data_IF_156578913147
#
_entry.id   IF_156578913147
#
_cell.length_a   1.000
_cell.length_b   1.000
_cell.length_c   1.000
_cell.angle_alpha   90.00
_cell.angle_beta   90.00
_cell.angle_gamma   90.00
#
_symmetry.space_group_name_H-M   'P 1'
#
loop_
_entity.id
_entity.type
_entity.pdbx_description
1 polymer ?
#
# COMPACT_ATOMS: atom_id res chain seq x y z
N UNK A 1 18.44 -23.71 8.68
CA UNK A 1 17.50 -22.57 7.80
C UNK A 1 16.34 -21.96 8.74
N UNK A 2 16.38 -21.07 9.34
CA UNK A 2 15.27 -20.06 10.05
C UNK A 2 14.52 -19.51 9.00
N UNK A 3 13.02 -20.24 9.01
CA UNK A 3 12.35 -19.19 8.16
C UNK A 3 11.65 -18.47 9.08
N UNK A 4 12.59 -17.34 8.69
CA UNK A 4 11.52 -15.61 9.00
C UNK A 4 10.51 -15.91 8.60
N UNK A 5 9.05 -15.92 9.11
CA UNK A 5 7.71 -15.49 9.50
C UNK A 5 7.77 -13.96 9.31
N UNK A 6 8.36 -13.46 8.48
CA UNK A 6 7.83 -11.91 7.74
C UNK A 6 6.43 -11.96 8.38
N UNK A 7 5.63 -11.59 9.38
CA UNK A 7 4.55 -11.31 9.92
C UNK A 7 4.91 -9.19 9.26
N UNK A 8 4.45 -9.29 7.86
CA UNK A 8 4.32 -7.66 7.71
C UNK A 8 3.24 -7.20 8.32
N UNK A 9 3.36 -6.31 9.42
CA UNK A 9 2.19 -5.89 10.27
C UNK A 9 1.32 -5.64 9.22
N UNK A 10 -0.09 -6.35 10.05
CA UNK A 10 -1.34 -5.99 9.43
C UNK A 10 -1.68 -5.25 8.98
N UNK A 11 -1.32 -3.99 10.20
CA UNK A 11 -1.27 -2.31 9.79
C UNK A 11 -0.19 -2.21 9.77
N UNK A 12 0.02 -0.95 8.91
CA UNK A 12 1.52 0.10 8.33
C UNK A 12 1.24 1.75 8.86
N UNK A 13 1.68 1.78 9.41
CA UNK A 13 1.72 3.68 9.60
C UNK A 13 0.92 4.50 8.37
N UNK A 14 1.21 5.59 7.96
CA UNK A 14 1.34 6.12 6.86
C UNK A 14 2.88 6.50 6.33
N UNK A 15 3.46 6.41 7.18
CA UNK A 15 5.01 6.32 6.78
C UNK A 15 5.30 5.11 6.17
N UNK A 16 5.50 3.69 6.78
CA UNK A 16 5.49 3.17 6.31
C UNK A 16 4.70 2.45 4.92
N UNK A 17 3.70 2.73 4.45
CA UNK A 17 2.58 2.37 3.81
C UNK A 17 3.38 3.21 2.82
N UNK A 18 3.43 4.67 2.93
CA UNK A 18 4.24 5.35 1.21
C UNK A 18 5.34 4.58 1.20
N UNK A 19 6.64 3.93 1.87
CA UNK A 19 7.78 3.36 1.58
C UNK A 19 7.13 1.79 0.80
N UNK A 20 6.49 1.12 1.85
CA UNK A 20 5.69 -0.06 1.10
C UNK A 20 5.46 0.58 -0.56
N UNK A 21 4.37 1.12 -0.52
CA UNK A 21 4.26 1.17 -2.38
C UNK A 21 5.28 2.26 -3.07
N UNK A 22 6.43 2.22 -2.55
CA UNK A 22 7.26 3.20 -3.17
C UNK A 22 7.14 4.84 -3.61
N UNK A 23 6.00 5.16 -2.82
CA UNK A 23 5.25 6.39 -2.89
C UNK A 23 5.81 7.53 -2.14
N UNK A 24 5.22 8.18 -2.03
CA UNK A 24 4.76 9.43 -1.04
C UNK A 24 4.21 9.85 -0.14
N UNK A 25 4.00 10.29 0.94
CA UNK A 25 2.96 10.32 2.06
C UNK A 25 1.56 10.74 1.56
N UNK A 26 1.75 11.82 0.28
CA UNK A 26 0.40 12.47 -0.32
C UNK A 26 -0.21 11.37 -1.28
N UNK A 27 0.74 10.31 -1.75
CA UNK A 27 0.02 9.55 -2.18
C UNK A 27 -1.08 8.90 -1.61
N UNK A 28 -0.18 7.92 -0.25
CA UNK A 28 -0.84 7.29 0.57
C UNK A 28 -2.42 8.47 1.17
N UNK A 29 -2.22 9.76 1.41
CA UNK A 29 -3.55 10.45 1.83
C UNK A 29 -4.61 10.59 -0.04
N UNK A 30 -3.97 10.97 -0.88
CA UNK A 30 -5.11 10.74 -1.58
C UNK A 30 -5.56 9.61 -2.14
N UNK A 31 -4.75 8.28 -2.24
CA UNK A 31 -5.51 6.83 -2.27
C UNK A 31 -6.60 6.87 -1.07
N UNK A 32 -6.39 7.01 0.33
CA UNK A 32 -7.59 7.18 1.48
C UNK A 32 -8.47 8.31 0.99
N UNK A 33 -8.46 9.30 0.48
CA UNK A 33 -9.60 9.99 0.03
C UNK A 33 -10.16 9.53 -1.02
N UNK A 34 -9.93 8.60 -2.09
CA UNK A 34 -9.95 8.55 -3.01
C UNK A 34 -11.07 6.69 -2.83
N UNK A 35 -10.63 6.31 -1.21
CA UNK A 35 -11.34 5.21 -0.47
C UNK A 35 -10.54 4.14 -1.42
N UNK A 36 -9.30 3.71 -1.77
CA UNK A 36 -8.64 3.15 -2.44
C UNK A 36 -7.94 1.82 -1.16
N UNK A 37 -7.91 2.76 0.00
CA UNK A 37 -6.77 2.83 1.22
C UNK A 37 -7.73 2.70 2.37
N UNK A 38 -8.21 1.54 3.00
CA UNK A 38 -8.92 1.69 4.52
C UNK A 38 -8.11 2.27 5.55
N UNK A 39 -8.79 3.09 6.18
CA UNK A 39 -7.93 3.70 7.43
C UNK A 39 -8.49 2.44 8.73
N UNK A 40 -7.53 1.96 9.29
CA UNK A 40 -7.52 1.41 9.90
C UNK A 40 -6.94 1.86 11.91
N UNK A 41 -7.71 2.57 12.28
CA UNK A 41 -7.39 2.89 14.13
C UNK A 41 -8.25 4.27 13.99
N UNK A 42 -8.07 5.04 15.84
CA UNK A 42 -8.42 6.56 15.92
C UNK A 42 -7.75 7.52 15.21
N UNK A 43 -8.56 8.63 15.70
CA UNK A 43 -8.17 9.75 14.82
C UNK A 43 -6.84 10.19 14.53
N UNK A 44 -5.94 9.55 15.61
CA UNK A 44 -4.47 10.05 16.05
C UNK A 44 -3.64 8.84 15.82
N UNK A 45 -3.95 8.08 15.45
CA UNK A 45 -2.85 6.75 15.14
C UNK A 45 -3.76 6.14 13.72
N UNK A 46 -3.72 6.70 12.40
CA UNK A 46 -4.53 6.01 11.37
C UNK A 46 -2.92 4.83 11.01
N UNK A 47 -3.71 3.56 10.80
CA UNK A 47 -2.82 2.64 10.28
C UNK A 47 -4.17 2.19 8.79
N UNK A 48 -2.45 1.46 7.75
CA UNK A 48 -3.24 0.61 6.93
C UNK A 48 -3.60 -0.82 6.83
N UNK A 49 -4.14 -1.05 6.10
CA UNK A 49 -3.86 -2.78 6.02
C UNK A 49 -2.87 -2.73 4.85
N UNK A 50 -1.76 -4.23 5.09
CA UNK A 50 -1.05 -4.43 3.74
C UNK A 50 -2.00 -4.84 2.81
N UNK A 51 -3.22 -5.46 2.91
CA UNK A 51 -3.87 -6.17 1.78
C UNK A 51 -4.22 -5.30 0.65
N UNK A 52 -4.81 -3.51 1.47
CA UNK A 52 -5.21 -2.94 0.49
C UNK A 52 -3.78 -2.53 -0.36
N UNK A 53 -3.09 -2.10 0.35
CA UNK A 53 -1.36 -1.95 -0.68
C UNK A 53 -0.93 -2.94 -1.49
N UNK A 54 -1.25 -3.85 -1.14
CA UNK A 54 -1.18 -5.36 -1.88
C UNK A 54 -1.68 -5.11 -3.53
N UNK A 55 -3.20 -4.85 -2.86
CA UNK A 55 -3.89 -4.62 -4.16
C UNK A 55 -3.87 -3.71 -5.24
N UNK A 56 -3.13 -2.80 -4.18
CA UNK A 56 -2.79 -1.27 -5.21
C UNK A 56 -1.66 -1.40 -6.47
N UNK A 57 -0.94 -2.08 -5.45
CA UNK A 57 0.69 -2.35 -5.91
C UNK A 57 0.37 -3.51 -6.97
N UNK A 58 -0.67 -4.16 -7.22
CA UNK A 58 -0.61 -5.62 -8.06
C UNK A 58 -2.07 -4.71 -9.27
N UNK A 59 -2.50 -3.55 -9.25
CA UNK A 59 -3.37 -2.99 -9.88
C UNK A 59 -2.00 -1.78 -10.92
N UNK A 60 -0.84 -1.68 -10.19
CA UNK A 60 0.44 -0.59 -10.46
C UNK A 60 0.99 -1.78 -11.72
N UNK A 61 1.43 -2.72 -11.59
CA UNK A 61 1.82 -4.00 -12.36
C UNK A 61 1.03 -4.25 -13.39
N UNK A 62 -0.12 -4.22 -13.13
CA UNK A 62 -1.09 -4.59 -14.64
C UNK A 62 -0.87 -3.84 -15.28
N UNK A 63 -0.78 -2.08 -14.70
CA UNK A 63 -1.02 -0.82 -15.83
C UNK A 63 0.42 -0.43 -16.39
N UNK A 64 1.36 -1.08 -16.07
CA UNK A 64 2.62 -1.01 -16.86
C UNK A 64 3.16 -2.01 -17.62
N UNK A 65 2.04 -3.49 -17.33
CA UNK A 65 2.52 -4.03 -18.02
C UNK A 65 1.66 -3.74 -19.52
N UNK A 66 0.68 -3.25 -19.63
CA UNK A 66 -0.46 -2.65 -20.64
C UNK A 66 0.21 -2.20 -21.44
N UNK A 67 1.51 -0.82 -20.72
CA UNK A 67 2.01 0.30 -21.24
C UNK A 67 3.16 -0.44 -21.90
N UNK A 68 3.85 -1.34 -21.77
CA UNK A 68 4.79 -2.24 -22.07
C UNK A 68 4.32 -3.10 -23.80
N UNK A 69 3.17 -3.92 -23.64
CA UNK A 69 2.74 -4.60 -24.73
C UNK A 69 2.14 -3.65 -25.85
N UNK A 70 1.78 -2.23 -25.23
CA UNK A 70 1.84 -1.45 -26.58
C UNK A 70 2.59 -0.48 -27.11
N UNK A 71 3.86 -1.56 -27.02
CA UNK A 71 5.15 -0.36 -27.72
C UNK A 71 5.78 -1.97 -28.76
#
# INVERSE_FOLDING_TARGET
>A
MTLRIEFAPALMTREIAAYYIDGTLRDIDDLRAKGELTPVGGQKRIKFRKTDLDHYIAALEERDLIKERSH
#
